data_IF_528929506720
#
_entry.id   IF_528929506720
#
_cell.length_a   1.000
_cell.length_b   1.000
_cell.length_c   1.000
_cell.angle_alpha   90.00
_cell.angle_beta   90.00
_cell.angle_gamma   90.00
#
_symmetry.space_group_name_H-M   'P 1'
#
loop_
_entity.id
_entity.type
_entity.pdbx_description
1 polymer ?
#
# COMPACT_ATOMS: atom_id res chain seq x y z
N UNK A 1 1.06 -10.14 -23.15
CA UNK A 1 2.43 -11.16 -23.17
C UNK A 1 2.70 -10.91 -22.18
N UNK A 2 3.62 -12.14 -21.76
CA UNK A 2 3.72 -12.46 -19.97
C UNK A 2 5.01 -11.48 -19.87
N UNK A 3 5.19 -10.59 -18.60
CA UNK A 3 5.73 -9.76 -18.13
C UNK A 3 7.18 -10.63 -17.58
N UNK A 4 8.67 -10.19 -17.62
CA UNK A 4 9.76 -10.64 -17.04
C UNK A 4 10.44 -9.93 -15.91
N UNK A 5 9.76 -8.91 -15.66
CA UNK A 5 10.18 -8.61 -14.60
C UNK A 5 10.25 -8.72 -13.61
N UNK A 6 9.36 -9.75 -13.18
CA UNK A 6 8.29 -9.78 -11.80
C UNK A 6 9.33 -11.36 -11.24
N UNK A 7 9.47 -11.88 -10.08
CA UNK A 7 9.96 -12.77 -9.43
C UNK A 7 8.97 -13.51 -8.65
N UNK A 8 9.17 -14.66 -8.27
CA UNK A 8 8.36 -14.88 -7.19
C UNK A 8 7.40 -14.59 -6.18
N UNK A 9 8.44 -13.74 -5.33
CA UNK A 9 8.02 -13.10 -4.49
C UNK A 9 6.98 -11.79 -4.88
N UNK A 10 7.12 -11.44 -6.38
CA UNK A 10 6.75 -9.91 -6.49
C UNK A 10 4.79 -10.64 -6.89
N UNK A 11 5.20 -11.79 -7.83
CA UNK A 11 3.67 -12.12 -7.65
C UNK A 11 2.73 -13.10 -6.31
N UNK A 12 3.60 -13.42 -5.52
CA UNK A 12 3.16 -13.84 -4.41
C UNK A 12 2.11 -12.86 -3.44
N UNK A 13 3.35 -11.00 -3.88
CA UNK A 13 2.80 -9.91 -3.60
C UNK A 13 1.48 -9.69 -4.49
N UNK A 14 1.28 -9.96 -5.39
CA UNK A 14 0.32 -9.56 -6.62
C UNK A 14 -1.29 -10.42 -5.82
N UNK A 15 -0.73 -11.62 -5.26
CA UNK A 15 -2.39 -12.28 -4.86
C UNK A 15 -2.48 -11.66 -3.69
N UNK A 16 -1.61 -11.40 -2.49
CA UNK A 16 -2.23 -10.48 -1.58
C UNK A 16 -2.87 -9.51 -1.97
N UNK A 17 -2.74 -8.53 -2.72
CA UNK A 17 -3.36 -7.23 -2.98
C UNK A 17 -4.71 -7.38 -3.45
N UNK A 18 -4.67 -8.38 -4.25
CA UNK A 18 -5.86 -9.02 -5.07
C UNK A 18 -7.07 -9.31 -3.15
N UNK A 19 -6.31 -10.41 -2.87
CA UNK A 19 -6.84 -10.95 -1.83
C UNK A 19 -7.76 -9.69 -1.20
N UNK A 20 -6.69 -8.87 -0.95
CA UNK A 20 -7.03 -7.49 0.05
C UNK A 20 -8.21 -6.42 -1.02
N UNK A 21 -7.88 -6.21 -1.69
CA UNK A 21 -8.73 -5.71 -3.02
C UNK A 21 -10.31 -6.69 -2.71
N UNK A 22 -10.55 -7.80 -2.72
CA UNK A 22 -11.81 -8.65 -3.33
C UNK A 22 -12.41 -8.82 -2.29
N UNK A 23 -11.43 -8.73 -0.34
CA UNK A 23 -12.19 -8.76 0.60
C UNK A 23 -12.35 -7.67 1.21
N UNK A 24 -11.61 -6.46 1.31
CA UNK A 24 -12.00 -5.33 1.67
C UNK A 24 -12.26 -4.02 1.51
N UNK A 25 -12.24 -4.45 -0.22
CA UNK A 25 -12.62 -2.95 -0.64
C UNK A 25 -13.57 -3.43 -1.58
N UNK A 26 -13.85 -4.02 -2.49
CA UNK A 26 -14.94 -4.50 -3.58
C UNK A 26 -16.71 -4.57 -2.99
N UNK A 27 -16.50 -5.16 -1.46
CA UNK A 27 -17.66 -5.27 -0.60
C UNK A 27 -18.24 -3.81 -0.23
N UNK A 28 -17.62 -2.69 0.05
CA UNK A 28 -17.59 -1.71 0.47
C UNK A 28 -17.53 -0.29 -0.34
N UNK A 29 -17.50 -0.75 -1.84
CA UNK A 29 -17.08 0.41 -2.83
C UNK A 29 -18.33 1.47 -2.80
N UNK A 30 -19.48 0.60 -2.93
CA UNK A 30 -20.54 1.52 -3.50
C UNK A 30 -21.36 2.03 -2.31
N UNK A 31 -20.64 1.82 -1.33
CA UNK A 31 -21.00 2.59 0.29
C UNK A 31 -19.87 3.94 0.41
N UNK A 32 -18.98 3.93 -0.34
CA UNK A 32 -18.02 5.06 0.09
C UNK A 32 -18.19 5.39 -1.00
N UNK A 33 -18.71 5.35 -2.31
CA UNK A 33 -18.65 6.57 -3.11
C UNK A 33 -20.23 7.12 -2.83
N UNK A 34 -20.97 6.52 -2.00
CA UNK A 34 -22.43 6.95 -1.83
C UNK A 34 -22.02 8.16 -0.73
N UNK A 35 -21.08 7.91 -0.08
CA UNK A 35 -20.51 8.50 1.13
C UNK A 35 -19.77 9.68 0.98
N UNK A 36 -18.94 9.22 -0.05
CA UNK A 36 -17.81 10.11 -0.70
C UNK A 36 -16.67 9.92 0.33
N UNK A 37 -16.31 8.83 1.14
CA UNK A 37 -15.24 8.58 1.88
C UNK A 37 -15.22 7.46 1.92
N UNK A 38 -14.17 7.07 1.55
CA UNK A 38 -13.41 5.78 2.07
C UNK A 38 -12.83 5.55 3.57
N UNK A 39 -13.59 4.74 4.21
CA UNK A 39 -13.54 4.15 5.41
C UNK A 39 -12.06 4.29 5.92
N UNK A 40 -11.93 4.49 7.44
CA UNK A 40 -10.18 4.41 8.03
C UNK A 40 -10.71 2.87 7.91
N UNK A 41 -11.19 1.60 8.10
CA UNK A 41 -10.87 0.42 8.15
C UNK A 41 -10.10 -0.37 6.98
N UNK A 42 -10.18 0.52 5.69
CA UNK A 42 -9.47 0.00 4.64
C UNK A 42 -7.85 0.32 4.47
N UNK A 43 -7.35 1.29 5.56
CA UNK A 43 -5.92 1.38 5.90
C UNK A 43 -5.56 0.72 6.71
N UNK A 44 -6.14 0.64 7.97
CA UNK A 44 -6.15 -0.51 9.00
C UNK A 44 -5.91 -1.41 8.24
N UNK A 45 -6.88 -2.33 7.39
CA UNK A 45 -6.75 -3.60 7.26
C UNK A 45 -5.70 -3.38 5.79
N UNK A 46 -5.23 -3.07 5.11
CA UNK A 46 -3.67 -2.62 4.25
C UNK A 46 -2.90 -2.84 5.27
N UNK A 47 -2.49 -2.22 6.17
CA UNK A 47 -1.57 -2.10 7.36
C UNK A 47 -1.02 -3.94 7.57
N UNK A 48 -2.09 -4.49 8.16
CA UNK A 48 -2.63 -6.14 8.32
C UNK A 48 -2.14 -7.27 7.21
N UNK A 49 -2.12 -6.57 6.10
CA UNK A 49 -2.20 -7.55 4.83
C UNK A 49 -0.47 -7.25 4.43
N UNK A 50 0.00 -6.21 5.14
CA UNK A 50 1.60 -5.75 4.81
C UNK A 50 1.31 -4.86 3.41
N UNK A 51 0.43 -4.10 3.15
CA UNK A 51 0.78 -3.08 2.08
C UNK A 51 0.94 -1.72 2.69
N UNK A 52 1.22 -1.13 3.32
CA UNK A 52 1.72 0.21 3.67
C UNK A 52 2.76 -0.09 4.24
N UNK A 53 4.20 0.40 4.14
CA UNK A 53 5.06 1.15 4.66
C UNK A 53 5.78 0.20 4.48
N UNK A 54 6.11 -1.05 3.92
CA UNK A 54 7.14 -1.87 2.89
C UNK A 54 8.43 -1.16 2.68
N UNK A 55 8.28 -0.11 2.08
CA UNK A 55 9.65 0.68 2.03
C UNK A 55 9.91 1.56 3.23
N UNK A 56 9.70 1.62 4.06
CA UNK A 56 10.18 2.13 5.43
C UNK A 56 11.46 1.20 5.97
N UNK A 57 12.46 1.60 6.71
CA UNK A 57 12.85 1.24 7.28
C UNK A 57 12.47 -0.04 8.64
N UNK A 58 13.19 -0.67 8.56
CA UNK A 58 12.44 -2.02 10.04
C UNK A 58 12.65 -1.69 11.34
N UNK A 59 13.61 -1.05 11.49
CA UNK A 59 13.39 0.31 12.82
C UNK A 59 12.46 1.12 12.95
N UNK A 60 11.56 1.09 11.75
CA UNK A 60 9.93 1.73 12.26
C UNK A 60 8.81 0.79 11.97
N UNK A 61 9.27 -0.25 11.87
CA UNK A 61 7.86 -1.98 11.65
C UNK A 61 7.93 -1.82 9.70
N UNK A 62 8.66 -1.11 9.40
CA UNK A 62 8.65 -1.41 7.70
C UNK A 62 9.20 -2.55 7.09
N UNK A 63 9.16 -2.78 5.61
CA UNK A 63 9.64 -3.61 5.15
C UNK A 63 10.91 -3.55 4.44
N UNK A 64 11.43 -2.21 4.70
CA UNK A 64 13.22 -2.76 4.73
C UNK A 64 12.92 -2.18 2.60
N UNK A 65 12.01 -2.27 1.63
CA UNK A 65 12.65 -2.79 0.30
C UNK A 65 12.45 -1.33 -0.31
N UNK A 66 13.07 -0.70 -1.02
CA UNK A 66 13.29 0.45 -1.63
C UNK A 66 13.12 -0.12 -3.37
N UNK A 67 12.45 -1.79 -3.35
CA UNK A 67 12.31 -2.35 -4.83
C UNK A 67 10.51 -1.39 -5.37
N UNK A 68 10.73 -0.50 -6.11
CA UNK A 68 9.56 -0.14 -6.71
C UNK A 68 8.50 -0.89 -7.84
N UNK A 69 8.92 -2.37 -7.68
CA UNK A 69 7.97 -3.45 -8.66
C UNK A 69 7.03 -3.61 -7.61
N UNK A 70 7.10 -3.84 -6.19
CA UNK A 70 5.70 -3.74 -5.24
C UNK A 70 5.26 -2.98 -5.06
N UNK A 71 5.40 -1.26 -5.67
CA UNK A 71 4.64 -0.25 -5.58
C UNK A 71 3.63 -0.09 -6.88
N UNK A 72 4.41 -0.64 -7.91
CA UNK A 72 3.61 -1.37 -9.47
C UNK A 72 2.78 -1.99 -9.41
N UNK A 73 2.89 -3.24 -8.40
CA UNK A 73 1.76 -4.07 -8.20
C UNK A 73 0.56 -3.56 -7.90
N UNK A 74 0.77 -2.55 -6.42
CA UNK A 74 -0.56 -2.33 -5.92
C UNK A 74 -1.29 -1.03 -6.67
N UNK A 75 -0.24 -0.30 -7.98
CA UNK A 75 -1.44 0.12 -8.88
C UNK A 75 -2.32 -0.57 -10.00
N UNK A 76 -1.60 -1.48 -10.40
CA UNK A 76 -1.87 -2.33 -11.39
C UNK A 76 -2.78 -3.15 -10.97
N UNK A 77 -2.76 -3.99 -9.23
CA UNK A 77 -4.20 -4.54 -9.03
C UNK A 77 -5.32 -3.69 -9.02
N UNK A 78 -5.03 -2.69 -7.94
CA UNK A 78 -6.03 -1.28 -8.14
C UNK A 78 -6.72 -0.55 -9.16
N UNK A 79 -5.82 -0.46 -10.24
CA UNK A 79 -6.42 0.02 -11.61
C UNK A 79 -7.16 -0.94 -12.07
N UNK A 80 -6.57 -2.20 -12.31
CA UNK A 80 -7.50 -3.48 -12.59
C UNK A 80 -8.91 -4.11 -12.30
N UNK A 81 -8.89 -4.02 -11.07
CA UNK A 81 -10.33 -3.76 -10.22
C UNK A 81 -11.55 -3.07 -10.50
N UNK A 82 -10.87 -1.72 -10.39
CA UNK A 82 -11.82 -0.64 -10.72
C UNK A 82 -12.36 0.24 -9.37
N UNK A 83 -11.80 -0.54 -8.59
CA UNK A 83 -11.64 0.19 -6.81
C UNK A 83 -11.67 1.35 -6.89
N UNK A 84 -12.34 2.26 -6.60
CA UNK A 84 -11.83 3.62 -5.74
C UNK A 84 -11.22 3.94 -4.36
N UNK A 85 -9.97 3.85 -4.22
CA UNK A 85 -9.03 4.09 -2.58
C UNK A 85 -9.26 3.26 -2.47
N UNK A 86 -8.59 2.73 -1.00
CA UNK A 86 -7.74 3.95 0.10
C UNK A 86 -6.13 4.14 -1.29
N UNK A 87 -6.02 5.44 -1.29
CA UNK A 87 -4.84 5.82 -1.75
C UNK A 87 -3.37 5.74 -1.91
N UNK A 88 -3.50 3.97 -1.75
CA UNK A 88 -2.13 3.71 -1.33
C UNK A 88 -0.60 4.00 -1.77
N UNK A 89 -0.66 4.10 -3.11
CA UNK A 89 -0.08 4.56 -3.82
C UNK A 89 0.58 6.09 -3.44
N UNK A 90 -0.71 7.14 -3.38
CA UNK A 90 -0.12 8.45 -2.57
C UNK A 90 0.65 7.74 -1.26
N UNK A 91 0.03 6.89 -0.67
CA UNK A 91 0.53 7.26 0.68
C UNK A 91 2.31 6.35 0.69
N UNK A 92 2.57 5.55 -0.15
CA UNK A 92 3.48 4.92 -0.39
C UNK A 92 4.66 5.00 -0.76
N UNK A 93 4.36 5.81 -2.34
CA UNK A 93 5.18 6.34 -2.94
C UNK A 93 5.20 7.90 -2.91
N UNK A 94 4.85 8.53 -2.33
CA UNK A 94 4.89 10.16 -2.10
C UNK A 94 5.11 10.23 -1.10
N UNK A 95 4.12 10.54 0.11
CA UNK A 95 4.17 10.77 1.36
C UNK A 95 4.96 9.66 1.70
N UNK A 96 4.87 8.65 2.48
CA UNK A 96 6.00 7.87 3.07
C UNK A 96 7.57 8.01 2.40
N UNK A 97 8.00 8.30 1.42
CA UNK A 97 9.20 8.48 0.87
C UNK A 97 9.75 9.95 1.38
N UNK A 98 9.10 10.97 1.30
CA UNK A 98 9.12 12.66 2.16
C UNK A 98 9.49 11.93 3.77
N UNK A 99 8.64 11.90 4.33
CA UNK A 99 9.13 11.18 4.81
C UNK A 99 9.79 10.38 5.96
N UNK A 100 10.45 8.99 4.78
CA UNK A 100 11.30 8.83 5.41
C UNK A 100 12.92 9.53 4.62
N UNK A 101 13.28 10.34 4.18
CA UNK A 101 14.40 11.18 3.43
C UNK A 101 14.26 12.43 4.28
N UNK A 102 13.56 13.48 4.18
CA UNK A 102 13.21 14.86 4.33
C UNK A 102 12.90 15.13 6.39
N UNK A 103 12.93 14.09 6.79
CA UNK A 103 12.15 14.46 8.42
C UNK A 103 14.04 14.17 9.47
N UNK A 104 13.78 15.21 10.04
CA UNK A 104 15.13 14.88 11.22
C UNK A 104 14.80 13.15 12.42
N UNK A 105 15.71 12.95 12.68
CA UNK A 105 15.60 11.91 13.95
C UNK A 105 14.51 12.23 15.07
N UNK A 106 13.83 13.03 15.34
CA UNK A 106 12.80 13.33 15.96
C UNK A 106 11.63 12.91 15.50
N UNK A 107 11.50 13.95 14.23
CA UNK A 107 10.09 13.40 13.38
C UNK A 107 10.08 11.94 12.81
N UNK A 108 11.71 11.35 12.92
CA UNK A 108 11.33 10.02 12.22
C UNK A 108 11.25 8.82 13.74
N UNK A 109 11.45 9.08 14.80
CA UNK A 109 10.83 8.18 15.99
C UNK A 109 9.46 8.79 16.21
N UNK A 110 9.10 10.09 15.97
CA UNK A 110 7.27 10.74 16.47
C UNK A 110 6.64 10.09 15.17
N UNK A 111 6.51 10.19 14.10
CA UNK A 111 5.98 10.05 12.94
C UNK A 111 5.95 8.33 12.15
N UNK A 112 7.18 7.93 12.06
CA UNK A 112 7.42 6.65 10.99
C UNK A 112 6.81 5.40 12.04
N UNK A 113 7.17 5.49 13.23
CA UNK A 113 6.93 3.98 14.15
C UNK A 113 4.93 3.93 14.07
N UNK A 114 4.48 2.37 13.79
CA UNK A 114 2.85 2.13 13.78
C UNK A 114 2.95 0.86 12.49
#
# INVERSE_FOLDING_TARGET
MKRTIFEAEHEAFRETVREYIERELVPNQEKWETERIVDRSAYTAAGKYGLIGFNMPEEFGGGGSDDFRFNAIIDEETARSGVHGPALSLHNDVVGPYFKDLTNDEQKKRWLPG
#
